data_IF_492018255098
#
_entry.id   IF_492018255098
#
_cell.length_a   1.000
_cell.length_b   1.000
_cell.length_c   1.000
_cell.angle_alpha   90.00
_cell.angle_beta   90.00
_cell.angle_gamma   90.00
#
_symmetry.space_group_name_H-M   'P 1'
#
loop_
_entity.id
_entity.type
_entity.pdbx_description
1 polymer ?
#
# COMPACT_ATOMS: atom_id res chain seq x y z
N UNK A 1 -35.56 -37.02 -42.25
CA UNK A 1 -36.26 -35.93 -42.20
C UNK A 1 -35.96 -35.61 -40.96
N UNK A 2 -35.32 -33.39 -40.37
CA UNK A 2 -35.34 -33.39 -39.20
C UNK A 2 -33.60 -32.80 -39.25
N UNK A 3 -33.33 -31.50 -40.01
CA UNK A 3 -32.47 -30.82 -39.71
C UNK A 3 -32.73 -29.88 -38.26
N UNK A 4 -31.79 -29.83 -37.07
CA UNK A 4 -31.87 -29.05 -35.93
C UNK A 4 -30.68 -27.82 -36.59
N UNK A 5 -31.61 -26.90 -36.92
CA UNK A 5 -30.61 -24.99 -36.90
C UNK A 5 -29.90 -24.83 -35.32
N UNK A 6 -29.19 -24.32 -35.80
CA UNK A 6 -28.83 -23.67 -34.21
C UNK A 6 -29.38 -21.77 -34.72
N UNK A 7 -29.79 -21.70 -33.63
CA UNK A 7 -30.41 -20.17 -33.48
C UNK A 7 -29.26 -19.37 -33.01
N UNK A 8 -28.43 -18.41 -33.85
CA UNK A 8 -28.04 -17.08 -33.63
C UNK A 8 -28.60 -16.48 -32.88
N UNK A 9 -28.37 -16.05 -31.49
CA UNK A 9 -29.19 -15.32 -31.16
C UNK A 9 -28.25 -14.09 -31.53
N UNK A 10 -29.09 -12.66 -31.78
CA UNK A 10 -29.05 -11.97 -32.84
C UNK A 10 -28.24 -10.61 -32.04
N UNK A 11 -27.92 -10.63 -31.30
CA UNK A 11 -26.87 -9.55 -29.95
C UNK A 11 -25.97 -8.65 -30.65
N UNK A 12 -26.10 -7.55 -31.06
CA UNK A 12 -25.12 -6.66 -31.58
C UNK A 12 -23.80 -7.04 -31.02
N UNK A 13 -22.40 -6.90 -31.30
CA UNK A 13 -21.47 -6.92 -30.51
C UNK A 13 -21.51 -5.58 -29.27
N UNK A 14 -21.24 -6.00 -28.20
CA UNK A 14 -21.87 -4.59 -27.52
C UNK A 14 -20.31 -3.99 -27.69
N UNK A 15 -20.97 -2.80 -28.20
CA UNK A 15 -19.73 -1.99 -28.50
C UNK A 15 -18.61 -1.58 -26.87
N UNK A 16 -17.93 -2.34 -26.98
CA UNK A 16 -16.81 -2.03 -25.85
C UNK A 16 -16.92 -0.54 -25.08
N UNK A 17 -17.58 0.04 -24.16
CA UNK A 17 -17.92 1.10 -23.68
C UNK A 17 -16.15 2.09 -23.46
N UNK A 18 -15.80 2.79 -24.62
CA UNK A 18 -14.42 3.38 -24.58
C UNK A 18 -14.33 3.89 -22.89
N UNK A 19 -13.77 3.38 -21.81
CA UNK A 19 -13.23 3.67 -20.49
C UNK A 19 -12.47 5.22 -21.17
N UNK A 20 -12.31 6.48 -21.06
CA UNK A 20 -12.19 7.05 -21.37
C UNK A 20 -11.08 7.25 -20.54
N UNK A 21 -9.36 7.07 -20.84
CA UNK A 21 -8.34 6.62 -20.54
C UNK A 21 -8.35 8.19 -19.90
N UNK A 22 -6.80 8.07 -18.95
CA UNK A 22 -6.50 9.26 -17.97
C UNK A 22 -5.99 10.53 -18.95
N UNK A 23 -6.64 11.70 -18.81
CA UNK A 23 -6.36 12.99 -19.62
C UNK A 23 -5.12 13.03 -19.93
N UNK A 24 -4.04 12.75 -20.74
CA UNK A 24 -2.83 12.76 -21.17
C UNK A 24 -2.53 14.24 -20.91
N UNK A 25 -2.64 15.04 -19.62
CA UNK A 25 -2.49 16.46 -20.27
C UNK A 25 -2.20 16.42 -18.45
N UNK A 26 0.14 17.13 -18.33
CA UNK A 26 -0.65 17.57 -17.19
C UNK A 26 -1.53 18.52 -16.49
N UNK A 27 -1.78 18.23 -15.37
CA UNK A 27 -2.51 19.21 -14.59
C UNK A 27 -1.13 19.73 -13.48
N UNK A 28 -1.02 20.89 -14.39
CA UNK A 28 0.07 22.15 -13.44
C UNK A 28 -0.64 22.10 -12.45
N UNK A 29 -0.08 22.07 -11.23
CA UNK A 29 -0.56 22.95 -9.90
C UNK A 29 -1.55 21.54 -9.25
N UNK A 30 -1.23 20.12 -8.86
CA UNK A 30 -1.92 19.22 -8.35
C UNK A 30 -0.85 19.23 -6.79
N UNK A 31 0.16 19.72 -6.76
CA UNK A 31 0.89 20.15 -5.24
C UNK A 31 1.79 18.92 -4.84
N UNK A 32 1.48 18.83 -3.51
CA UNK A 32 1.99 17.51 -2.71
C UNK A 32 0.86 16.88 -1.97
N UNK A 33 0.64 15.21 -2.44
CA UNK A 33 0.10 14.39 -1.44
C UNK A 33 0.73 13.50 -0.73
N UNK A 34 0.25 13.69 0.69
CA UNK A 34 1.13 13.11 1.90
C UNK A 34 0.09 12.16 2.60
N UNK A 35 0.34 10.72 2.09
CA UNK A 35 -0.06 9.54 2.64
C UNK A 35 0.77 9.33 3.82
N UNK A 36 -0.25 8.86 5.57
CA UNK A 36 0.54 8.40 6.21
C UNK A 36 -0.18 6.46 7.04
N UNK A 37 0.44 6.12 6.66
CA UNK A 37 0.21 4.55 7.17
C UNK A 37 0.99 4.14 8.07
N UNK A 38 0.42 2.92 8.73
CA UNK A 38 1.20 2.34 10.00
C UNK A 38 1.92 1.11 9.56
N UNK A 39 1.67 0.21 8.44
CA UNK A 39 2.59 -1.00 7.81
C UNK A 39 3.22 -0.46 6.62
N UNK A 40 4.42 -1.20 6.05
CA UNK A 40 4.71 -1.72 4.87
C UNK A 40 3.78 -2.60 4.03
N UNK A 41 2.78 -1.93 3.23
CA UNK A 41 1.29 -2.62 2.46
C UNK A 41 0.24 -1.45 2.15
N UNK A 42 0.11 -0.85 3.30
CA UNK A 42 -1.37 -0.42 3.90
C UNK A 42 -1.37 0.83 2.73
N UNK A 43 -0.28 1.24 2.25
CA UNK A 43 -0.32 2.58 1.52
C UNK A 43 -0.80 1.49 -0.02
N UNK A 44 -0.23 0.75 -0.63
CA UNK A 44 -0.73 -0.36 -1.65
C UNK A 44 -2.22 -0.10 -1.31
N UNK A 45 -2.36 -1.01 -0.17
CA UNK A 45 -3.74 -1.77 -0.33
C UNK A 45 -5.09 -0.49 0.25
N UNK A 46 -4.83 0.69 0.98
CA UNK A 46 -5.64 1.40 0.66
C UNK A 46 -5.40 2.83 -0.19
N UNK A 47 -4.53 3.14 -0.62
CA UNK A 47 -3.85 4.52 -1.33
C UNK A 47 -3.34 4.18 -2.78
N UNK A 48 -3.41 2.87 -3.30
CA UNK A 48 -2.67 2.52 -4.12
C UNK A 48 -2.87 3.24 -5.44
N UNK A 49 -4.12 3.24 -5.95
CA UNK A 49 -4.85 3.47 -7.06
C UNK A 49 -4.97 5.24 -6.95
N UNK A 50 -4.88 6.03 -5.76
CA UNK A 50 -4.91 7.20 -5.36
C UNK A 50 -2.89 7.94 -5.82
N UNK A 51 -2.45 7.23 -4.70
CA UNK A 51 -0.86 7.05 -5.23
C UNK A 51 -0.23 7.39 -7.12
N UNK A 52 -0.57 5.96 -7.79
CA UNK A 52 -0.58 6.12 -8.69
C UNK A 52 -1.29 7.03 -9.50
N UNK A 53 -2.35 7.46 -9.51
CA UNK A 53 -3.32 8.28 -10.28
C UNK A 53 -2.55 9.76 -9.95
N UNK A 54 -2.50 9.81 -8.84
CA UNK A 54 -1.43 11.37 -8.60
C UNK A 54 -0.18 11.48 -9.11
N UNK A 55 1.01 10.56 -9.14
CA UNK A 55 1.87 10.55 -10.07
C UNK A 55 1.89 10.68 -11.27
N UNK A 56 1.02 9.76 -11.72
CA UNK A 56 0.84 9.94 -13.77
C UNK A 56 0.36 11.53 -13.70
N UNK A 57 -0.65 11.89 -12.72
CA UNK A 57 -0.78 13.48 -13.37
C UNK A 57 0.07 14.34 -13.32
N UNK A 58 1.27 13.74 -12.92
CA UNK A 58 2.54 14.70 -12.65
C UNK A 58 2.48 15.35 -11.22
N UNK A 59 1.68 15.12 -10.13
CA UNK A 59 1.63 15.51 -8.27
C UNK A 59 3.08 14.42 -8.15
N UNK A 60 3.19 15.19 -6.94
CA UNK A 60 4.24 14.61 -6.08
C UNK A 60 3.49 14.03 -5.14
N UNK A 61 3.33 12.55 -4.91
CA UNK A 61 3.09 11.56 -3.76
C UNK A 61 4.53 11.28 -3.51
N UNK A 62 3.68 11.50 -1.56
CA UNK A 62 4.69 11.37 -0.71
C UNK A 62 4.08 10.04 0.11
N UNK A 63 4.73 9.25 0.79
CA UNK A 63 4.47 8.00 1.91
C UNK A 63 5.10 8.28 2.80
N UNK A 64 4.34 8.17 4.14
CA UNK A 64 4.87 7.96 5.65
C UNK A 64 4.75 7.12 5.72
N UNK A 65 5.12 5.78 6.61
CA UNK A 65 5.24 4.70 6.83
C UNK A 65 5.76 4.56 8.48
N UNK A 66 4.59 4.45 9.23
CA UNK A 66 4.35 4.76 10.67
C UNK A 66 6.34 3.50 10.96
N UNK A 67 5.99 2.32 11.06
CA UNK A 67 6.72 1.11 11.28
C UNK A 67 6.87 0.15 10.42
N UNK A 68 8.27 -0.36 10.77
CA UNK A 68 8.69 -1.88 9.44
C UNK A 68 7.89 -3.08 9.46
N UNK A 69 6.65 -2.75 10.15
CA UNK A 69 5.53 -4.13 10.22
C UNK A 69 6.55 -5.93 10.65
N UNK A 70 7.47 -4.87 11.77
CA UNK A 70 8.55 -6.67 12.42
C UNK A 70 7.22 -7.63 13.10
N UNK A 71 6.32 -7.62 13.50
CA UNK A 71 5.41 -8.30 14.05
C UNK A 71 4.13 -8.60 13.07
N UNK A 72 4.55 -9.14 11.81
CA UNK A 72 3.54 -9.43 10.72
C UNK A 72 3.96 -10.79 10.72
N UNK A 73 2.94 -11.35 9.91
CA UNK A 73 2.48 -12.93 9.55
C UNK A 73 3.25 -12.91 8.09
N UNK A 74 3.60 -14.08 7.87
CA UNK A 74 4.42 -14.58 6.47
C UNK A 74 3.50 -15.29 5.84
N UNK A 75 3.67 -15.27 4.18
CA UNK A 75 3.06 -16.14 3.65
C UNK A 75 3.66 -17.31 2.68
N UNK A 76 3.49 -18.70 2.89
CA UNK A 76 4.54 -19.38 1.87
C UNK A 76 5.57 -20.00 3.02
N UNK A 77 6.16 -21.17 2.66
CA UNK A 77 6.97 -22.04 3.18
C UNK A 77 8.35 -21.80 3.30
N UNK A 78 9.07 -20.34 2.09
CA UNK A 78 10.12 -20.15 1.50
C UNK A 78 10.26 -18.65 2.44
N UNK A 79 8.96 -18.13 3.26
CA UNK A 79 9.40 -16.54 3.87
C UNK A 79 8.73 -17.02 5.53
N UNK A 80 8.24 -18.71 5.91
CA UNK A 80 8.08 -18.60 7.33
C UNK A 80 9.47 -19.05 8.11
N UNK A 81 10.86 -18.92 7.66
CA UNK A 81 12.08 -18.60 8.77
C UNK A 81 12.21 -17.20 9.15
N UNK A 82 11.18 -15.86 8.54
CA UNK A 82 10.73 -14.57 9.05
C UNK A 82 10.23 -14.06 10.06
N UNK A 83 9.20 -15.45 10.11
CA UNK A 83 8.06 -15.34 10.91
C UNK A 83 8.93 -15.31 12.57
N UNK A 84 8.32 -14.19 13.48
CA UNK A 84 8.97 -14.02 14.97
C UNK A 84 10.58 -13.57 14.67
N UNK A 85 11.02 -13.65 13.73
CA UNK A 85 12.26 -12.64 13.57
C UNK A 85 11.98 -11.42 13.29
N UNK A 86 11.80 -10.47 13.95
CA UNK A 86 10.99 -9.13 13.72
C UNK A 86 12.15 -8.35 12.78
N UNK A 87 13.57 -8.55 14.01
CA UNK A 87 14.51 -7.89 12.74
C UNK A 87 14.62 -8.13 11.34
N UNK A 88 14.62 -9.48 10.60
CA UNK A 88 14.44 -10.13 9.71
C UNK A 88 13.57 -9.70 8.57
N UNK A 89 12.65 -9.50 9.32
CA UNK A 89 10.76 -9.59 8.59
C UNK A 89 11.11 -7.91 8.60
N UNK A 90 11.38 -7.10 9.71
CA UNK A 90 11.33 -5.70 9.11
C UNK A 90 12.74 -5.31 8.33
N UNK A 91 13.39 -6.22 7.51
CA UNK A 91 14.49 -5.26 6.44
C UNK A 91 13.63 -6.08 5.57
N UNK A 92 13.66 -7.73 5.04
CA UNK A 92 12.29 -7.86 4.14
C UNK A 92 10.98 -6.75 3.66
N UNK A 93 10.44 -6.55 4.49
CA UNK A 93 9.31 -5.87 3.97
C UNK A 93 9.40 -4.08 3.91
N UNK A 94 11.14 -3.96 4.61
CA UNK A 94 11.45 -2.05 3.84
C UNK A 94 11.69 -2.44 2.35
N UNK A 95 12.62 -3.52 2.15
CA UNK A 95 12.77 -3.59 0.73
C UNK A 95 11.67 -4.14 -0.31
N UNK A 96 10.18 -4.57 0.11
CA UNK A 96 9.15 -4.69 -0.32
C UNK A 96 8.53 -3.92 -0.78
N UNK A 97 8.02 -2.69 0.30
CA UNK A 97 7.62 -1.61 0.46
C UNK A 97 8.54 -0.34 -0.38
N UNK A 98 9.81 -0.46 -0.45
CA UNK A 98 10.55 0.26 -1.37
C UNK A 98 10.06 -0.10 -2.82
N UNK A 99 10.07 -1.78 -3.37
CA UNK A 99 9.82 -1.53 -4.92
C UNK A 99 8.28 -1.11 -4.83
N UNK A 100 7.19 -1.07 -4.16
CA UNK A 100 5.90 -1.38 -4.58
C UNK A 100 5.85 0.75 -3.70
N UNK A 101 6.38 0.96 -3.54
CA UNK A 101 6.48 2.73 -3.63
C UNK A 101 7.09 3.01 -4.88
N UNK A 102 8.11 2.62 -5.75
CA UNK A 102 8.56 2.41 -7.26
C UNK A 102 8.02 2.40 -7.70
N UNK A 103 7.06 1.17 -7.49
CA UNK A 103 5.99 0.50 -8.68
C UNK A 103 4.81 1.53 -8.92
N UNK A 104 4.65 2.16 -8.17
CA UNK A 104 3.33 3.00 -7.58
C UNK A 104 3.98 4.74 -8.03
N UNK A 105 5.18 4.73 -8.18
CA UNK A 105 5.72 6.35 -8.82
C UNK A 105 5.52 7.26 -7.91
N UNK A 106 5.52 7.11 -6.52
CA UNK A 106 5.89 7.51 -5.39
C UNK A 106 7.14 8.27 -5.36
N UNK A 107 7.20 9.81 -4.97
CA UNK A 107 7.97 10.69 -5.16
C UNK A 107 9.26 10.29 -3.53
N UNK A 108 8.91 10.12 -3.01
CA UNK A 108 9.37 10.16 -1.82
C UNK A 108 8.45 8.99 -0.64
N UNK A 109 9.56 7.52 0.15
CA UNK A 109 8.61 6.96 0.95
C UNK A 109 9.67 7.55 1.92
N UNK A 110 9.23 7.08 3.17
CA UNK A 110 9.93 7.45 4.67
C UNK A 110 9.37 6.91 5.54
N UNK A 111 10.45 6.33 6.77
CA UNK A 111 9.90 6.24 7.87
C UNK A 111 9.66 6.87 8.75
N UNK A 112 8.53 6.87 9.39
CA UNK A 112 8.48 8.10 10.02
C UNK A 112 10.13 8.63 11.52
N UNK A 113 10.13 7.29 11.91
CA UNK A 113 11.83 7.75 12.85
C UNK A 113 12.19 7.98 11.61
N UNK A 114 13.05 8.35 10.84
CA UNK A 114 13.97 8.43 9.68
C UNK A 114 13.36 9.86 9.23
N UNK A 115 12.28 10.73 9.56
CA UNK A 115 11.59 11.51 9.26
C UNK A 115 12.30 12.65 9.97
N UNK A 116 13.11 14.10 9.20
CA UNK A 116 13.58 14.91 10.18
C UNK A 116 12.76 16.44 10.18
N UNK A 117 12.26 16.12 11.07
CA UNK A 117 11.10 17.64 11.84
C UNK A 117 12.00 18.46 12.22
N UNK A 118 11.92 19.90 11.64
CA UNK A 118 12.73 20.81 11.65
C UNK A 118 12.86 21.52 13.15
N UNK A 119 11.53 21.35 13.52
CA UNK A 119 11.29 22.45 15.57
C UNK A 119 11.74 20.97 15.94
N UNK A 120 13.57 20.97 16.20
CA UNK A 120 14.39 20.34 17.13
C UNK A 120 14.00 20.49 18.82
N UNK A 121 12.88 20.46 19.27
CA UNK A 121 13.29 19.61 20.92
C UNK A 121 13.48 18.76 20.86
N UNK A 122 14.21 17.58 20.87
CA UNK A 122 14.20 16.32 21.70
C UNK A 122 13.09 15.76 21.41
N UNK A 123 13.12 15.13 19.75
CA UNK A 123 12.71 13.55 20.14
C UNK A 123 13.73 12.66 19.87
N UNK A 124 14.63 12.01 21.50
CA UNK A 124 15.49 11.08 21.51
C UNK A 124 14.83 10.14 20.33
N UNK A 125 15.82 9.49 18.99
CA UNK A 125 15.06 9.05 18.03
C UNK A 125 14.87 7.55 18.65
N UNK A 126 13.24 7.17 19.21
CA UNK A 126 12.67 5.96 19.52
C UNK A 126 12.17 5.19 18.32
N UNK A 127 13.02 3.88 17.99
CA UNK A 127 12.14 3.60 16.84
C UNK A 127 10.87 2.77 17.16
N UNK A 128 9.62 3.74 16.22
CA UNK A 128 8.49 2.93 16.35
C UNK A 128 8.51 1.51 16.16
N UNK A 129 7.67 1.00 17.05
CA UNK A 129 7.48 -0.35 16.72
C UNK A 129 6.21 -0.85 16.62
N UNK A 130 6.02 -1.84 15.52
CA UNK A 130 4.63 -2.46 15.14
C UNK A 130 4.20 -3.42 16.48
N UNK A 131 2.66 -2.61 17.08
CA UNK A 131 2.15 -3.56 18.18
C UNK A 131 1.75 -4.69 17.60
N UNK A 132 1.76 -4.98 16.83
CA UNK A 132 1.11 -6.38 16.18
C UNK A 132 -0.65 -6.18 15.88
N UNK A 133 -1.13 -7.01 15.21
CA UNK A 133 -2.59 -6.96 15.09
C UNK A 133 -3.08 -8.10 15.55
N UNK A 134 -4.54 -8.16 15.89
CA UNK A 134 -5.08 -9.36 16.38
C UNK A 134 -6.51 -8.97 15.86
N UNK A 135 -7.30 -10.24 15.72
CA UNK A 135 -8.54 -10.30 15.04
C UNK A 135 -9.41 -10.05 16.09
N UNK A 136 -10.21 -8.95 16.04
CA UNK A 136 -11.38 -9.10 17.26
C UNK A 136 -12.83 -9.44 16.96
N UNK A 137 -13.21 -10.01 17.96
CA UNK A 137 -14.80 -10.32 18.30
C UNK A 137 -15.73 -10.87 16.68
N UNK A 138 -15.48 -9.17 15.89
CA UNK A 138 -16.66 -9.07 14.66
C UNK A 138 -15.85 -8.77 14.11
N UNK A 139 -14.80 -9.82 13.25
CA UNK A 139 -14.17 -9.87 11.85
C UNK A 139 -13.11 -8.59 11.71
N UNK A 140 -13.01 -7.70 13.13
CA UNK A 140 -12.38 -6.49 12.96
C UNK A 140 -10.95 -6.36 13.11
N UNK A 141 -10.04 -6.12 12.29
CA UNK A 141 -8.57 -5.90 12.61
C UNK A 141 -8.44 -5.22 13.81
N UNK A 142 -7.58 -5.32 14.91
CA UNK A 142 -7.63 -4.24 16.30
C UNK A 142 -5.73 -4.37 16.39
N UNK A 143 -5.08 -3.01 16.78
CA UNK A 143 -3.84 -3.37 17.38
C UNK A 143 -3.80 -4.28 18.22
N UNK A 144 -2.57 -5.41 18.99
CA UNK A 144 -2.53 -6.00 19.89
C UNK A 144 -2.66 -5.15 20.92
N UNK A 145 -3.09 -5.26 22.43
CA UNK A 145 -3.19 -3.83 23.28
C UNK A 145 -1.56 -3.99 24.00
N UNK A 146 -1.07 -2.58 23.97
CA UNK A 146 0.00 -2.28 24.31
C UNK A 146 0.72 -3.80 25.98
N UNK A 147 1.14 -4.68 26.07
CA UNK A 147 1.74 -4.98 26.64
C UNK A 147 2.48 -3.92 27.96
N UNK A 148 1.60 -3.14 28.68
CA UNK A 148 2.69 -2.42 29.37
C UNK A 148 3.37 -3.27 30.12
N UNK A 149 4.73 -3.15 30.04
CA UNK A 149 5.21 -3.84 31.43
C UNK A 149 5.42 -2.65 32.18
#
# INVERSE_FOLDING_TARGET
ERAMAATTDGRPPEEAAQVPGPSSGPVLGLGTLVAVHAHPDDETLATGGLLAAWAAAGGRAVVVTCTRGERGETIGDDLAPLEGDGPALAAFRTAEWRRALAALGVARGVLLDEARVRSRAQAGAARYQDSGMAWGPVARRQAVPSQTR
#
